data_IF_357157460824
#
_entry.id   IF_357157460824
#
_cell.length_a   1.000
_cell.length_b   1.000
_cell.length_c   1.000
_cell.angle_alpha   90.00
_cell.angle_beta   90.00
_cell.angle_gamma   90.00
#
_symmetry.space_group_name_H-M   'P 1'
#
loop_
_entity.id
_entity.type
_entity.pdbx_description
1 polymer ?
#
# COMPACT_ATOMS: atom_id res chain seq x y z
N UNK A 1 7.64 58.31 39.50
CA UNK A 1 7.84 56.81 38.23
C UNK A 1 7.17 55.63 38.81
N UNK A 2 7.12 55.04 39.87
CA UNK A 2 6.49 54.11 40.16
C UNK A 2 4.96 54.21 40.57
N UNK A 3 4.33 55.24 41.49
CA UNK A 3 3.24 55.43 41.03
C UNK A 3 2.74 55.86 40.26
N UNK A 4 2.75 56.27 39.02
CA UNK A 4 2.55 56.21 37.89
C UNK A 4 2.44 55.18 36.94
N UNK A 5 3.41 54.14 37.01
CA UNK A 5 3.70 52.95 36.59
C UNK A 5 2.46 51.89 37.38
N UNK A 6 2.36 51.84 38.39
CA UNK A 6 1.45 51.12 39.29
C UNK A 6 -0.26 51.44 38.76
N UNK A 7 -0.53 53.19 38.85
CA UNK A 7 -1.51 53.65 38.46
C UNK A 7 -2.01 52.79 37.01
N UNK A 8 -0.74 53.39 35.76
CA UNK A 8 -0.96 52.64 34.60
C UNK A 8 -1.20 51.55 34.63
N UNK A 9 -0.41 50.03 35.43
CA UNK A 9 -1.14 48.86 35.40
C UNK A 9 -2.47 48.15 36.15
N UNK A 10 -2.68 49.35 37.42
CA UNK A 10 -4.06 49.22 37.95
C UNK A 10 -5.26 49.22 36.53
N UNK A 11 -5.24 50.35 35.74
CA UNK A 11 -5.81 50.69 34.30
C UNK A 11 -5.82 49.68 33.80
N UNK A 12 -4.61 49.22 33.06
CA UNK A 12 -4.36 47.86 32.30
C UNK A 12 -5.08 46.74 32.44
N UNK A 13 -5.31 46.31 34.17
CA UNK A 13 -5.45 45.11 34.75
C UNK A 13 -7.17 45.41 34.69
N UNK A 14 -7.56 46.47 34.67
CA UNK A 14 -9.20 47.07 35.37
C UNK A 14 -9.73 46.63 33.38
N UNK A 15 -9.06 47.15 32.81
CA UNK A 15 -9.31 47.18 31.10
C UNK A 15 -9.47 45.67 30.73
N UNK A 16 -8.56 44.79 31.18
CA UNK A 16 -8.40 43.27 30.82
C UNK A 16 -9.71 42.38 31.72
N UNK A 17 -9.53 43.27 33.02
CA UNK A 17 -10.71 42.61 33.31
C UNK A 17 -12.41 42.19 32.83
N UNK A 18 -12.24 43.95 32.17
CA UNK A 18 -13.58 44.83 31.72
C UNK A 18 -13.49 43.19 30.21
N UNK A 19 -12.96 43.72 29.32
CA UNK A 19 -12.94 42.82 28.22
C UNK A 19 -12.66 41.22 28.12
N UNK A 20 -12.71 40.79 29.81
CA UNK A 20 -12.39 39.40 29.65
C UNK A 20 -14.32 38.83 30.34
N UNK A 21 -14.45 40.29 30.47
CA UNK A 21 -15.99 39.86 31.05
C UNK A 21 -16.94 40.11 30.34
N UNK A 22 -16.46 40.96 28.76
CA UNK A 22 -17.20 41.22 27.62
C UNK A 22 -16.72 40.40 26.50
N UNK A 23 -15.67 39.44 26.51
CA UNK A 23 -15.24 37.82 25.47
C UNK A 23 -16.88 37.44 26.13
N UNK A 24 -18.13 37.82 24.92
CA UNK A 24 -19.42 37.42 24.93
C UNK A 24 -18.72 35.65 24.98
N UNK A 25 -19.79 35.70 26.02
CA UNK A 25 -20.44 33.99 26.21
C UNK A 25 -21.02 33.62 24.73
N UNK A 26 -21.85 34.62 23.81
CA UNK A 26 -22.04 34.58 22.75
C UNK A 26 -20.94 34.03 21.45
N UNK A 27 -19.67 34.38 21.75
CA UNK A 27 -18.86 33.95 20.39
C UNK A 27 -18.20 32.80 20.79
N UNK A 28 -18.60 31.90 22.03
CA UNK A 28 -17.97 30.64 22.47
C UNK A 28 -18.87 29.50 22.04
N UNK A 29 -20.62 29.99 21.80
CA UNK A 29 -21.81 29.00 20.91
C UNK A 29 -21.62 29.66 19.65
N UNK A 30 -21.53 30.53 19.03
CA UNK A 30 -21.36 31.15 17.57
C UNK A 30 -21.33 29.93 16.72
N UNK A 31 -19.60 29.78 16.67
CA UNK A 31 -19.83 28.42 16.01
C UNK A 31 -20.17 27.29 16.16
N UNK A 32 -21.07 26.77 16.92
CA UNK A 32 -21.85 25.64 17.43
C UNK A 32 -23.17 26.02 16.07
N UNK A 33 -23.98 27.07 17.00
CA UNK A 33 -24.87 27.38 15.86
C UNK A 33 -24.60 27.30 14.64
N UNK A 34 -23.63 28.37 14.28
CA UNK A 34 -22.93 28.14 12.83
C UNK A 34 -22.91 26.60 12.21
N UNK A 35 -21.89 25.85 12.80
CA UNK A 35 -21.54 24.35 12.51
C UNK A 35 -23.28 24.06 12.28
N UNK A 36 -24.04 23.77 13.37
CA UNK A 36 -25.11 22.98 13.16
C UNK A 36 -26.24 23.39 11.80
N UNK A 37 -26.25 25.28 11.83
CA UNK A 37 -27.13 25.34 10.51
C UNK A 37 -26.40 25.04 9.54
N UNK A 38 -24.97 24.92 9.32
CA UNK A 38 -24.47 24.35 8.03
C UNK A 38 -24.65 23.26 7.60
N UNK A 39 -24.56 22.13 8.43
CA UNK A 39 -24.63 20.45 8.50
C UNK A 39 -26.01 20.56 8.22
N UNK A 40 -27.49 21.36 9.10
CA UNK A 40 -28.43 21.01 8.59
C UNK A 40 -28.74 21.44 6.79
N UNK A 41 -28.11 22.89 6.45
CA UNK A 41 -28.59 23.14 5.39
C UNK A 41 -27.90 22.32 4.10
N UNK A 42 -26.42 21.63 4.42
CA UNK A 42 -25.84 20.42 3.80
C UNK A 42 -26.72 19.24 3.80
N UNK A 43 -27.28 18.88 4.60
CA UNK A 43 -28.58 17.77 3.97
C UNK A 43 -29.91 18.09 3.56
N UNK A 44 -30.02 19.29 3.76
CA UNK A 44 -30.93 20.06 2.21
C UNK A 44 -30.68 19.79 1.25
N UNK A 45 -29.50 20.37 0.85
CA UNK A 45 -28.42 20.02 -0.27
C UNK A 45 -28.63 18.77 -1.10
N UNK A 46 -27.80 18.12 0.13
CA UNK A 46 -27.85 16.25 -0.39
C UNK A 46 -29.06 15.99 -0.91
N UNK A 47 -30.37 16.08 -0.11
CA UNK A 47 -31.68 15.78 -0.35
C UNK A 47 -32.01 16.24 -2.00
N UNK A 48 -31.70 17.70 -1.88
CA UNK A 48 -31.85 18.62 -2.79
C UNK A 48 -31.08 17.94 -4.60
N UNK A 49 -29.76 17.42 -4.29
CA UNK A 49 -28.90 16.67 -5.18
C UNK A 49 -29.84 15.52 -5.83
N UNK A 50 -30.23 14.39 -4.98
CA UNK A 50 -30.21 13.13 -5.30
C UNK A 50 -31.82 13.54 -5.46
N UNK A 51 -32.34 14.25 -5.23
CA UNK A 51 -33.69 14.16 -6.14
C UNK A 51 -34.00 14.62 -7.37
N UNK A 52 -32.69 15.64 -7.69
CA UNK A 52 -32.06 16.16 -8.85
C UNK A 52 -31.47 14.93 -9.56
N UNK A 53 -30.72 14.21 -9.33
CA UNK A 53 -30.07 13.02 -9.75
C UNK A 53 -31.33 11.94 -10.25
N UNK A 54 -32.09 11.89 -9.36
CA UNK A 54 -33.24 10.67 -9.33
C UNK A 54 -34.28 11.30 -10.82
N UNK A 55 -34.27 12.09 -10.79
CA UNK A 55 -35.53 13.45 -11.63
C UNK A 55 -34.76 13.19 -13.14
N UNK A 56 -33.36 13.28 -13.40
CA UNK A 56 -32.87 13.30 -14.29
C UNK A 56 -32.17 12.02 -14.98
N UNK A 57 -31.77 11.13 -14.05
CA UNK A 57 -32.26 9.41 -14.47
C UNK A 57 -33.72 8.95 -15.27
N UNK A 58 -34.56 9.30 -13.82
CA UNK A 58 -35.86 8.60 -14.93
C UNK A 58 -36.33 9.88 -16.39
N UNK A 59 -35.87 10.87 -16.03
CA UNK A 59 -36.22 11.53 -17.80
C UNK A 59 -35.05 10.61 -18.34
N UNK A 60 -33.91 10.31 -18.20
CA UNK A 60 -32.95 9.69 -19.15
C UNK A 60 -33.64 8.04 -19.81
N UNK A 61 -33.91 7.53 -18.67
CA UNK A 61 -34.42 5.98 -18.87
C UNK A 61 -35.71 6.03 -20.04
N UNK A 62 -37.05 6.89 -19.36
CA UNK A 62 -37.91 7.84 -20.19
C UNK A 62 -37.47 8.08 -21.42
N UNK A 63 -36.59 8.39 -21.70
CA UNK A 63 -36.17 8.70 -23.21
C UNK A 63 -35.69 7.66 -23.94
N UNK A 64 -35.42 6.63 -23.33
CA UNK A 64 -34.03 5.62 -23.83
C UNK A 64 -35.11 4.32 -24.11
N UNK A 65 -36.28 3.98 -23.12
CA UNK A 65 -37.15 2.84 -23.39
C UNK A 65 -38.61 3.20 -23.77
N UNK A 66 -38.56 4.46 -23.51
CA UNK A 66 -39.72 5.39 -24.05
C UNK A 66 -40.06 5.05 -25.51
N UNK A 67 -38.73 5.73 -25.95
CA UNK A 67 -38.70 5.92 -27.70
C UNK A 67 -39.08 4.87 -28.57
N UNK A 68 -38.22 4.35 -28.08
CA UNK A 68 -38.26 2.69 -29.30
C UNK A 68 -40.09 2.15 -28.82
N UNK A 69 -40.15 1.92 -27.78
CA UNK A 69 -41.68 1.24 -27.77
C UNK A 69 -42.50 2.38 -28.24
N UNK A 70 -42.42 3.43 -27.79
CA UNK A 70 -43.40 4.56 -28.68
C UNK A 70 -43.16 4.79 -30.31
N UNK A 71 -42.24 4.50 -30.91
CA UNK A 71 -41.56 4.32 -32.33
C UNK A 71 -42.34 2.96 -33.21
N UNK A 72 -42.59 2.12 -32.01
CA UNK A 72 -43.34 0.97 -32.56
C UNK A 72 -44.38 0.50 -33.42
N UNK A 73 -45.10 1.87 -32.00
CA UNK A 73 -46.73 1.78 -32.42
C UNK A 73 -47.22 3.16 -32.98
N UNK A 74 -46.19 3.79 -33.02
CA UNK A 74 -46.64 5.35 -33.59
C UNK A 74 -47.19 5.35 -35.29
N UNK A 75 -48.21 5.62 -35.15
CA UNK A 75 -49.04 5.72 -36.70
C UNK A 75 -47.61 7.12 -37.07
N UNK A 76 -46.84 7.14 -37.75
CA UNK A 76 -46.34 7.70 -38.75
C UNK A 76 -46.79 8.93 -39.50
N UNK A 77 -47.91 8.80 -40.32
CA UNK A 77 -48.60 8.90 -41.29
C UNK A 77 -49.71 9.94 -40.24
N UNK A 78 -50.38 9.71 -39.41
CA UNK A 78 -50.38 10.74 -38.36
C UNK A 78 -50.01 12.08 -37.91
N UNK A 79 -49.03 12.12 -38.21
CA UNK A 79 -48.04 12.76 -37.50
C UNK A 79 -48.01 14.15 -38.47
N UNK A 80 -48.10 15.75 -37.90
CA UNK A 80 -47.37 16.24 -38.49
C UNK A 80 -45.94 16.72 -39.37
N UNK A 81 -45.87 16.88 -40.29
CA UNK A 81 -44.21 17.44 -40.71
C UNK A 81 -43.30 18.01 -39.60
N UNK A 82 -43.91 19.29 -39.09
CA UNK A 82 -42.89 19.86 -37.66
C UNK A 82 -43.09 18.92 -36.91
N UNK A 83 -44.20 18.00 -36.35
CA UNK A 83 -43.79 16.46 -35.57
C UNK A 83 -42.68 15.37 -35.69
N UNK A 84 -42.87 14.94 -37.17
CA UNK A 84 -41.28 14.38 -37.91
C UNK A 84 -40.42 14.99 -37.19
N UNK A 85 -40.19 16.09 -37.86
CA UNK A 85 -39.19 16.97 -37.68
C UNK A 85 -37.84 16.85 -36.84
N UNK A 86 -38.96 16.91 -35.80
CA UNK A 86 -38.70 16.83 -34.25
C UNK A 86 -38.15 15.71 -33.66
N UNK A 87 -38.90 14.83 -34.10
CA UNK A 87 -38.28 13.17 -34.12
C UNK A 87 -36.99 12.83 -34.83
N UNK A 88 -37.22 13.46 -36.29
CA UNK A 88 -35.78 13.13 -36.48
C UNK A 88 -33.98 13.66 -36.04
N UNK A 89 -34.45 15.20 -35.67
CA UNK A 89 -33.32 15.68 -35.17
C UNK A 89 -33.09 14.78 -33.61
N UNK A 90 -34.14 14.47 -33.03
CA UNK A 90 -33.78 13.50 -31.90
C UNK A 90 -33.31 12.53 -32.07
N UNK A 91 -33.73 11.70 -32.81
CA UNK A 91 -32.91 10.56 -33.33
C UNK A 91 -31.67 10.38 -33.83
N UNK A 92 -31.36 11.55 -34.59
CA UNK A 92 -30.41 11.44 -34.89
C UNK A 92 -29.19 12.41 -33.78
N UNK A 93 -29.64 12.94 -32.97
CA UNK A 93 -29.03 13.11 -31.38
C UNK A 93 -28.62 11.73 -30.87
N UNK A 94 -29.79 11.35 -30.69
CA UNK A 94 -29.56 9.77 -29.86
C UNK A 94 -28.59 9.08 -30.15
N UNK A 95 -28.60 8.71 -31.90
CA UNK A 95 -27.86 7.81 -32.94
C UNK A 95 -26.22 8.51 -32.31
N UNK A 96 -25.92 10.07 -32.42
CA UNK A 96 -24.48 10.27 -32.43
C UNK A 96 -24.00 10.00 -30.59
N UNK A 97 -25.09 10.41 -29.96
CA UNK A 97 -25.01 9.96 -28.25
C UNK A 97 -24.08 8.66 -28.13
N UNK A 98 -25.45 7.28 -28.67
CA UNK A 98 -24.79 6.30 -28.41
C UNK A 98 -23.79 6.03 -29.53
N UNK A 99 -23.42 6.16 -30.82
CA UNK A 99 -21.86 6.28 -31.35
C UNK A 99 -21.14 6.40 -30.69
N UNK A 100 -21.05 7.73 -29.58
CA UNK A 100 -19.78 8.38 -28.91
C UNK A 100 -19.41 6.86 -27.57
N UNK A 101 -20.91 6.62 -27.01
CA UNK A 101 -20.59 5.45 -26.18
C UNK A 101 -19.86 4.64 -26.34
N UNK A 102 -19.90 4.01 -27.89
CA UNK A 102 -19.35 2.71 -28.07
C UNK A 102 -17.51 3.20 -27.96
N UNK A 103 -17.41 4.70 -28.93
CA UNK A 103 -15.79 4.80 -29.38
C UNK A 103 -15.36 4.75 -27.80
N UNK A 104 -16.36 5.28 -26.69
CA UNK A 104 -15.34 5.61 -25.07
C UNK A 104 -15.35 4.47 -24.66
N UNK A 105 -15.91 3.30 -25.02
CA UNK A 105 -16.09 2.38 -24.22
C UNK A 105 -14.96 1.32 -25.08
N UNK A 106 -14.92 1.38 -26.72
CA UNK A 106 -14.19 0.89 -27.03
C UNK A 106 -12.35 1.12 -26.79
N UNK A 107 -12.34 2.30 -26.32
CA UNK A 107 -11.06 3.09 -26.26
C UNK A 107 -10.61 2.09 -24.57
N UNK A 108 -12.03 2.44 -23.80
CA UNK A 108 -11.64 1.82 -22.90
C UNK A 108 -11.00 0.16 -22.42
N UNK A 109 -11.63 -0.44 -23.30
CA UNK A 109 -11.48 -1.54 -23.64
C UNK A 109 -10.31 -1.78 -24.12
N UNK A 110 -9.46 -1.18 -25.10
CA UNK A 110 -8.45 -1.26 -25.70
C UNK A 110 -6.92 -1.07 -24.29
N UNK A 111 -7.52 0.07 -23.17
CA UNK A 111 -6.74 0.11 -22.47
C UNK A 111 -6.38 -0.24 -21.48
N UNK A 112 -7.82 -1.28 -20.81
CA UNK A 112 -7.30 -2.40 -20.15
C UNK A 112 -6.88 -3.85 -20.64
N UNK A 113 -6.93 -3.67 -21.96
CA UNK A 113 -6.49 -4.86 -22.93
C UNK A 113 -4.85 -4.36 -22.99
N UNK A 114 -4.11 -3.59 -22.97
CA UNK A 114 -3.19 -3.38 -22.86
C UNK A 114 -2.33 -3.58 -21.54
N UNK A 115 -2.68 -3.50 -20.56
CA UNK A 115 -2.76 -3.50 -19.11
C UNK A 115 -2.69 -4.63 -18.58
N UNK A 116 -3.61 -4.96 -19.44
CA UNK A 116 -3.77 -6.73 -19.00
C UNK A 116 -2.53 -7.91 -19.53
N UNK A 117 -2.28 -7.16 -20.74
CA UNK A 117 -1.13 -7.93 -21.36
C UNK A 117 0.40 -7.81 -20.59
N UNK A 118 0.20 -6.39 -20.01
CA UNK A 118 1.45 -6.11 -19.03
C UNK A 118 1.99 -6.94 -18.04
N UNK A 119 0.74 -7.10 -17.63
CA UNK A 119 0.54 -7.53 -16.13
C UNK A 119 0.81 -9.30 -16.30
N UNK A 120 0.04 -9.87 -17.11
CA UNK A 120 0.26 -11.27 -17.33
C UNK A 120 1.63 -11.64 -18.12
N UNK A 121 2.08 -10.76 -18.96
CA UNK A 121 3.85 -11.06 -19.26
C UNK A 121 4.68 -10.51 -17.67
N UNK A 122 4.25 -10.08 -16.72
CA UNK A 122 5.27 -9.97 -15.94
C UNK A 122 4.57 -11.12 -14.80
N UNK A 123 3.63 -11.65 -14.80
CA UNK A 123 2.88 -13.19 -13.81
C UNK A 123 4.28 -13.65 -15.07
N UNK A 124 3.65 -14.33 -15.97
CA UNK A 124 4.93 -15.51 -16.78
C UNK A 124 5.99 -15.11 -16.49
N UNK A 125 6.47 -13.74 -16.40
CA UNK A 125 8.32 -13.74 -15.75
C UNK A 125 8.64 -14.61 -14.46
N UNK A 126 7.55 -13.47 -13.56
CA UNK A 126 7.94 -14.15 -12.34
C UNK A 126 7.41 -16.15 -12.30
N UNK A 127 6.49 -16.22 -13.01
CA UNK A 127 6.44 -18.05 -13.10
C UNK A 127 7.89 -18.64 -13.98
N UNK A 128 8.51 -18.12 -14.76
CA UNK A 128 9.64 -18.80 -15.16
C UNK A 128 11.02 -18.28 -14.13
N UNK A 129 11.12 -17.38 -13.33
CA UNK A 129 11.94 -17.23 -12.23
C UNK A 129 11.94 -17.94 -11.23
N UNK A 130 10.51 -18.10 -10.63
CA UNK A 130 10.25 -19.35 -9.96
C UNK A 130 10.65 -20.76 -10.03
N UNK A 131 10.35 -20.91 -11.33
CA UNK A 131 10.75 -22.12 -11.91
C UNK A 131 12.19 -22.64 -12.14
N UNK A 132 12.68 -21.64 -12.46
CA UNK A 132 14.30 -21.48 -12.84
C UNK A 132 14.86 -21.53 -11.12
N UNK A 133 14.33 -20.65 -10.22
CA UNK A 133 15.15 -20.87 -8.70
C UNK A 133 14.56 -22.30 -8.14
N UNK A 134 13.61 -23.09 -8.66
CA UNK A 134 13.22 -24.21 -7.72
C UNK A 134 14.23 -25.30 -8.66
N UNK A 135 14.90 -25.61 -9.94
CA UNK A 135 15.29 -26.00 -10.27
C UNK A 135 16.95 -26.16 -10.15
N UNK A 136 17.34 -24.22 -9.87
CA UNK A 136 18.70 -24.06 -8.79
C UNK A 136 18.61 -24.88 -7.83
N UNK A 137 17.60 -24.93 -6.83
CA UNK A 137 17.76 -25.10 -5.48
C UNK A 137 17.78 -27.06 -5.19
N UNK A 138 17.13 -27.63 -6.59
CA UNK A 138 16.94 -28.76 -6.49
C UNK A 138 18.74 -29.99 -6.92
N UNK A 139 18.88 -29.05 -7.58
CA UNK A 139 20.54 -28.55 -8.06
C UNK A 139 21.39 -28.85 -7.19
N UNK A 140 21.01 -28.05 -6.19
CA UNK A 140 21.85 -27.60 -5.15
C UNK A 140 21.86 -29.03 -4.06
N UNK A 141 20.60 -29.03 -3.71
CA UNK A 141 19.98 -30.49 -2.95
C UNK A 141 20.43 -31.71 -3.41
N UNK A 142 20.79 -31.74 -4.22
CA UNK A 142 21.65 -33.15 -5.15
C UNK A 142 22.98 -32.87 -4.77
N UNK A 143 24.02 -31.88 -4.89
CA UNK A 143 25.12 -31.58 -4.88
C UNK A 143 25.17 -31.86 -3.46
N UNK A 144 24.76 -31.46 -2.66
CA UNK A 144 24.78 -31.05 -1.14
C UNK A 144 25.01 -32.96 -0.95
N UNK A 145 23.77 -33.70 -1.14
CA UNK A 145 23.63 -35.18 -1.15
C UNK A 145 24.72 -36.02 -1.71
N UNK A 146 25.33 -35.50 -2.65
CA UNK A 146 27.16 -36.16 -3.07
C UNK A 146 27.81 -35.84 -2.08
N UNK A 147 28.05 -34.77 -1.52
CA UNK A 147 28.92 -34.37 -1.03
C UNK A 147 29.07 -34.97 0.28
N UNK A 148 27.74 -35.10 0.88
CA UNK A 148 27.90 -36.13 2.15
C UNK A 148 27.68 -37.56 2.17
N UNK A 149 27.49 -38.13 0.82
CA UNK A 149 28.06 -39.50 0.70
C UNK A 149 29.36 -39.73 0.26
N UNK A 150 29.80 -39.17 -0.22
CA UNK A 150 31.67 -38.83 -0.48
C UNK A 150 31.97 -38.49 0.22
N UNK A 151 31.73 -37.87 1.41
CA UNK A 151 32.39 -37.97 3.39
C UNK A 151 32.98 -39.28 3.64
N UNK A 152 34.02 -39.40 3.70
CA UNK A 152 34.33 -40.85 4.55
C UNK A 152 33.93 -40.47 5.32
N UNK A 153 33.19 -41.41 6.32
CA UNK A 153 33.39 -41.61 7.82
C UNK A 153 34.14 -42.50 8.26
N UNK A 154 34.41 -42.35 9.61
CA UNK A 154 34.31 -41.36 10.59
C UNK A 154 35.70 -40.31 11.13
N UNK A 155 36.18 -39.40 10.91
CA UNK A 155 37.39 -38.67 11.38
C UNK A 155 36.25 -37.55 12.24
N UNK A 156 35.47 -37.37 12.47
CA UNK A 156 34.33 -36.22 13.09
C UNK A 156 33.82 -37.21 14.89
N UNK A 157 34.45 -38.27 14.88
CA UNK A 157 33.63 -39.19 16.05
C UNK A 157 34.41 -38.56 17.63
N UNK A 158 35.19 -37.52 17.37
CA UNK A 158 35.51 -36.75 18.91
C UNK A 158 35.89 -34.48 18.60
N UNK A 159 34.62 -34.60 18.11
CA UNK A 159 34.36 -32.94 18.57
C UNK A 159 33.50 -33.22 19.49
N UNK A 160 33.89 -31.98 21.07
CA UNK A 160 33.17 -32.50 22.07
C UNK A 160 31.85 -31.19 21.57
N UNK A 161 30.81 -31.47 21.94
CA UNK A 161 29.45 -30.71 21.66
C UNK A 161 29.40 -29.50 21.92
N UNK A 162 30.21 -28.97 22.74
CA UNK A 162 30.05 -27.34 22.66
C UNK A 162 30.54 -26.16 21.65
N UNK A 163 30.91 -26.58 20.57
CA UNK A 163 31.41 -25.38 19.86
C UNK A 163 30.32 -25.49 18.24
N UNK A 164 29.18 -26.19 18.23
CA UNK A 164 27.79 -25.97 17.44
C UNK A 164 27.63 -24.14 17.48
N UNK A 165 28.15 -23.33 18.53
CA UNK A 165 27.28 -22.13 18.73
C UNK A 165 27.99 -21.08 18.30
N UNK A 166 29.24 -21.66 17.83
CA UNK A 166 30.62 -20.74 17.51
C UNK A 166 30.78 -20.10 16.22
N UNK A 167 30.24 -20.91 14.87
CA UNK A 167 30.66 -20.61 13.56
C UNK A 167 31.78 -20.94 13.58
N UNK A 168 32.76 -21.48 14.28
CA UNK A 168 34.38 -21.37 13.89
C UNK A 168 34.49 -22.41 13.41
N UNK A 169 35.14 -22.97 12.22
CA UNK A 169 35.70 -23.89 11.43
C UNK A 169 37.31 -24.48 12.54
N UNK A 170 37.34 -25.74 13.05
CA UNK A 170 38.67 -25.99 13.65
C UNK A 170 39.66 -25.84 13.33
N UNK A 171 40.17 -25.23 12.21
CA UNK A 171 41.51 -24.58 11.95
C UNK A 171 41.75 -22.97 11.02
N UNK A 172 40.33 -22.42 11.42
CA UNK A 172 40.27 -21.10 11.48
C UNK A 172 40.49 -19.71 13.14
N UNK A 173 41.26 -20.75 14.02
CA UNK A 173 41.61 -19.90 14.91
C UNK A 173 42.82 -18.74 14.76
N UNK A 174 42.61 -17.32 15.10
CA UNK A 174 43.72 -16.45 14.76
C UNK A 174 43.77 -16.22 15.91
N UNK A 175 44.64 -16.00 16.92
CA UNK A 175 44.97 -15.58 17.60
C UNK A 175 45.75 -14.28 17.81
N UNK A 176 46.10 -13.97 16.94
CA UNK A 176 46.94 -12.69 16.10
C UNK A 176 46.76 -12.61 14.52
N UNK A 177 45.99 -11.58 14.18
CA UNK A 177 45.90 -10.93 12.69
C UNK A 177 46.94 -10.95 11.88
N UNK A 178 47.82 -10.12 12.45
CA UNK A 178 49.38 -10.59 11.65
C UNK A 178 50.05 -11.66 11.63
N UNK A 179 49.42 -12.73 11.99
CA UNK A 179 50.00 -13.64 11.44
C UNK A 179 49.55 -15.03 11.30
N UNK A 180 48.72 -14.61 10.65
CA UNK A 180 47.65 -15.50 9.79
C UNK A 180 46.84 -17.27 10.44
N UNK A 181 46.15 -17.81 9.98
CA UNK A 181 45.90 -19.12 10.72
C UNK A 181 46.93 -20.31 11.51
N UNK A 182 46.59 -20.55 12.84
CA UNK A 182 47.46 -20.96 13.15
C UNK A 182 47.79 -22.63 12.84
N UNK A 183 49.09 -22.67 11.99
CA UNK A 183 49.70 -24.23 11.41
C UNK A 183 50.21 -24.80 12.56
N UNK A 184 49.18 -26.17 12.34
CA UNK A 184 50.40 -27.25 13.59
C UNK A 184 51.36 -27.66 13.03
N UNK A 185 52.18 -27.14 13.89
CA UNK A 185 53.86 -27.08 13.29
C UNK A 185 54.74 -27.26 14.91
N UNK A 186 53.89 -28.15 15.81
CA UNK A 186 54.54 -27.82 17.11
C UNK A 186 55.42 -29.19 16.60
N UNK A 187 56.56 -29.13 16.70
CA UNK A 187 57.57 -30.49 16.68
C UNK A 187 56.91 -31.02 18.17
N UNK A 188 56.68 -31.68 18.76
CA UNK A 188 57.42 -32.14 20.25
C UNK A 188 58.59 -32.82 20.42
N UNK A 189 58.94 -32.00 20.56
CA UNK A 189 60.25 -32.04 21.15
C UNK A 189 60.36 -32.48 23.08
N UNK A 190 59.94 -33.66 22.82
CA UNK A 190 60.06 -33.95 24.09
C UNK A 190 60.19 -33.46 25.70
N UNK A 191 58.97 -33.42 26.18
CA UNK A 191 59.03 -32.30 27.83
C UNK A 191 60.24 -33.30 28.54
N UNK A 192 60.83 -32.11 29.23
CA UNK A 192 62.14 -33.13 30.59
C UNK A 192 60.96 -33.88 31.33
N UNK A 193 62.11 -34.85 31.81
CA UNK A 193 61.81 -35.87 33.12
C UNK A 193 61.78 -35.58 33.70
N UNK A 194 60.46 -35.65 35.20
CA UNK A 194 60.92 -35.11 36.40
C UNK A 194 61.67 -36.12 36.74
N UNK A 195 62.15 -36.05 38.14
CA UNK A 195 62.85 -37.18 38.51
C UNK A 195 62.15 -38.35 39.44
N UNK A 196 62.24 -39.40 40.15
CA UNK A 196 61.50 -39.91 40.73
C UNK A 196 61.97 -39.60 42.58
N UNK A 197 60.62 -39.26 43.45
CA UNK A 197 60.84 -39.09 44.61
C UNK A 197 60.75 -40.59 45.32
N UNK A 198 62.22 -40.89 46.07
CA UNK A 198 62.67 -41.68 47.46
C UNK A 198 61.38 -41.84 48.16
N UNK A 199 60.75 -42.85 48.91
CA UNK A 199 59.97 -42.98 49.80
C UNK A 199 60.94 -43.30 50.83
N UNK A 200 60.56 -42.36 51.83
CA UNK A 200 61.80 -42.45 53.05
C UNK A 200 60.70 -43.85 53.75
N UNK A 201 61.83 -44.52 55.31
CA UNK A 201 61.17 -45.86 55.50
C UNK A 201 60.14 -45.68 56.89
#
# INVERSE_FOLDING_TARGET
MLEQSINDLCKTVQSLEIQSQSTDVSDEDEWKVRYYTQVEVNEQLEHQRDWLKSRAEAARVNNREGLTEYLADLDLDSLTENQLVRYLKQLEKDRNAVHNEIRDTEWKLDQESKAFHKFNDTRKAYMTEITDAMLNLESLRNRIKIVEMNEPGPLLAKCPRRLKYLNLLPDQRILDPRKGPIRKTAAVRSLPKLAPTESPP
#
